data_IF_157177310872
#
_entry.id   IF_157177310872
#
_cell.length_a   1.000
_cell.length_b   1.000
_cell.length_c   1.000
_cell.angle_alpha   90.00
_cell.angle_beta   90.00
_cell.angle_gamma   90.00
#
_symmetry.space_group_name_H-M   'P 1'
#
loop_
_entity.id
_entity.type
_entity.pdbx_description
1 polymer ?
#
# COMPACT_ATOMS: atom_id res chain seq x y z
N UNK A 1 25.07 20.12 -5.21
CA UNK A 1 25.76 19.63 -6.64
C UNK A 1 26.64 18.53 -6.16
N UNK A 2 25.97 17.10 -6.65
CA UNK A 2 26.46 15.47 -6.18
C UNK A 2 27.47 14.95 -7.10
N UNK A 3 27.46 16.19 -8.60
CA UNK A 3 28.70 16.01 -9.43
C UNK A 3 30.10 16.82 -8.94
N UNK A 4 29.59 17.95 -8.18
CA UNK A 4 31.15 18.43 -8.01
C UNK A 4 32.13 17.52 -7.05
N UNK A 5 32.14 16.45 -6.65
CA UNK A 5 32.29 15.30 -5.65
C UNK A 5 33.07 14.23 -6.18
N UNK A 6 32.49 14.39 -7.77
CA UNK A 6 32.36 12.61 -7.95
C UNK A 6 33.98 12.71 -9.22
N UNK A 7 34.92 12.10 -8.58
CA UNK A 7 36.14 11.55 -10.01
C UNK A 7 36.11 10.24 -10.08
N UNK A 8 36.33 10.21 -11.84
CA UNK A 8 36.88 9.10 -12.80
C UNK A 8 37.67 7.86 -11.93
N UNK A 9 37.45 6.81 -12.13
CA UNK A 9 38.36 5.76 -11.89
C UNK A 9 39.10 4.96 -13.02
N UNK A 10 40.03 4.46 -13.20
CA UNK A 10 40.19 3.80 -14.23
C UNK A 10 39.78 2.37 -14.44
N UNK A 11 39.75 1.59 -15.44
CA UNK A 11 39.31 0.71 -15.83
C UNK A 11 39.70 -0.62 -14.97
N UNK A 12 39.28 -1.67 -14.25
CA UNK A 12 39.62 -2.56 -13.25
C UNK A 12 40.46 -3.45 -14.68
N UNK A 13 41.15 -4.47 -14.17
CA UNK A 13 41.43 -5.62 -14.67
C UNK A 13 40.76 -6.66 -14.65
N UNK A 14 40.33 -6.90 -16.05
CA UNK A 14 39.57 -8.00 -16.68
C UNK A 14 40.50 -9.66 -16.29
N UNK A 15 39.87 -10.78 -16.30
CA UNK A 15 40.31 -12.05 -15.96
C UNK A 15 39.29 -13.00 -17.47
N UNK A 16 40.25 -13.75 -17.56
CA UNK A 16 38.99 -14.65 -18.89
C UNK A 16 38.18 -15.41 -18.02
N UNK A 17 36.95 -15.79 -18.85
CA UNK A 17 36.01 -16.68 -18.45
C UNK A 17 36.38 -18.09 -17.90
N UNK A 18 37.21 -18.53 -18.16
CA UNK A 18 37.90 -19.83 -17.49
C UNK A 18 38.81 -18.99 -16.32
N UNK A 19 39.24 -18.25 -15.89
CA UNK A 19 39.67 -17.94 -14.53
C UNK A 19 38.37 -18.51 -13.22
N UNK A 20 37.32 -17.57 -13.84
CA UNK A 20 35.75 -18.39 -13.08
C UNK A 20 35.32 -19.65 -12.81
N UNK A 21 35.77 -20.50 -13.90
CA UNK A 21 35.21 -21.75 -13.88
C UNK A 21 33.77 -21.24 -14.93
N UNK A 22 33.98 -20.51 -15.89
CA UNK A 22 32.89 -21.16 -16.45
C UNK A 22 32.50 -21.66 -17.59
N UNK A 23 31.64 -22.47 -18.41
CA UNK A 23 31.75 -23.09 -19.06
C UNK A 23 30.95 -22.91 -20.12
N UNK A 24 31.34 -23.28 -21.64
CA UNK A 24 30.82 -22.28 -22.90
C UNK A 24 30.01 -23.52 -22.99
N UNK A 25 28.91 -23.83 -23.64
CA UNK A 25 27.87 -23.97 -23.95
C UNK A 25 27.25 -24.00 -25.67
N UNK A 26 27.81 -22.95 -26.20
CA UNK A 26 27.64 -22.16 -27.28
C UNK A 26 28.07 -23.29 -28.41
N UNK A 27 27.21 -23.46 -29.28
CA UNK A 27 27.35 -24.13 -30.40
C UNK A 27 27.39 -23.86 -31.68
N UNK A 28 27.93 -23.87 -32.43
CA UNK A 28 27.33 -23.38 -34.60
C UNK A 28 25.72 -24.04 -35.20
N UNK A 29 25.20 -23.06 -35.08
CA UNK A 29 23.83 -23.29 -36.20
C UNK A 29 24.32 -24.76 -36.88
N UNK A 30 25.72 -24.60 -37.41
CA UNK A 30 25.95 -25.66 -38.79
C UNK A 30 26.54 -26.78 -38.09
N UNK A 31 26.65 -27.10 -36.73
CA UNK A 31 26.91 -28.22 -36.18
C UNK A 31 25.85 -28.76 -35.85
N UNK A 32 24.65 -28.70 -35.37
CA UNK A 32 23.02 -29.07 -35.40
C UNK A 32 22.73 -29.53 -36.35
N UNK A 33 21.77 -30.59 -36.86
CA UNK A 33 21.64 -31.69 -36.98
C UNK A 33 19.88 -31.40 -37.50
N UNK A 34 19.33 -31.21 -36.75
CA UNK A 34 17.86 -31.00 -36.39
C UNK A 34 17.55 -29.34 -35.58
N UNK A 35 16.39 -28.73 -36.00
CA UNK A 35 15.36 -27.51 -35.28
C UNK A 35 15.29 -28.47 -33.85
N UNK A 36 15.05 -29.81 -33.68
CA UNK A 36 14.47 -29.80 -32.55
C UNK A 36 15.25 -30.35 -31.55
N UNK A 37 16.84 -30.28 -31.78
CA UNK A 37 18.39 -30.63 -31.22
C UNK A 37 18.70 -29.25 -30.69
N UNK A 38 18.44 -28.26 -31.71
CA UNK A 38 18.71 -26.45 -31.09
C UNK A 38 17.90 -26.22 -29.95
N UNK A 39 16.30 -26.62 -30.55
CA UNK A 39 15.40 -26.42 -29.12
C UNK A 39 15.24 -27.04 -28.12
N UNK A 40 15.70 -28.31 -28.21
CA UNK A 40 15.91 -29.15 -26.86
C UNK A 40 16.91 -28.65 -26.38
N UNK A 41 18.70 -28.20 -26.53
CA UNK A 41 19.62 -27.93 -26.04
C UNK A 41 19.34 -25.92 -25.53
N UNK A 42 18.78 -25.47 -26.05
CA UNK A 42 18.37 -24.28 -25.94
C UNK A 42 17.18 -24.21 -24.93
N UNK A 43 16.18 -25.00 -24.79
CA UNK A 43 15.47 -25.19 -23.10
C UNK A 43 16.24 -25.85 -22.24
N UNK A 44 16.91 -26.85 -22.20
CA UNK A 44 17.96 -27.40 -20.93
C UNK A 44 18.73 -26.31 -20.76
N UNK A 45 19.34 -25.32 -21.20
CA UNK A 45 20.29 -24.61 -21.25
C UNK A 45 19.46 -23.31 -20.47
N UNK A 46 18.42 -23.24 -20.78
CA UNK A 46 17.62 -21.84 -20.49
C UNK A 46 16.86 -22.32 -18.76
N UNK A 47 16.82 -23.38 -18.66
CA UNK A 47 16.09 -24.29 -17.57
C UNK A 47 17.08 -24.53 -16.34
N UNK A 48 18.42 -24.39 -16.63
CA UNK A 48 19.67 -24.34 -15.81
C UNK A 48 19.21 -23.35 -14.52
N UNK A 49 19.48 -22.97 -13.40
CA UNK A 49 19.66 -22.17 -12.52
C UNK A 49 21.22 -21.00 -12.54
N UNK A 50 20.33 -20.30 -12.49
CA UNK A 50 21.90 -18.83 -12.65
C UNK A 50 22.07 -18.84 -11.60
N UNK A 51 23.59 -18.48 -11.36
CA UNK A 51 24.06 -18.46 -9.83
C UNK A 51 24.50 -16.80 -9.95
N UNK A 52 23.76 -16.10 -11.12
CA UNK A 52 23.92 -14.28 -11.14
C UNK A 52 23.73 -13.29 -9.98
N UNK A 53 22.26 -14.14 -9.29
CA UNK A 53 21.48 -13.83 -8.12
C UNK A 53 22.85 -13.92 -6.76
N UNK A 54 22.68 -15.21 -6.95
CA UNK A 54 23.98 -15.82 -5.77
C UNK A 54 25.16 -14.91 -5.48
N UNK A 55 25.81 -14.58 -6.79
CA UNK A 55 27.41 -13.72 -6.97
C UNK A 55 27.19 -12.12 -6.41
N UNK A 56 25.66 -11.91 -7.31
CA UNK A 56 25.51 -10.75 -6.13
C UNK A 56 25.54 -10.46 -5.03
N UNK A 57 24.30 -11.11 -4.39
CA UNK A 57 24.37 -10.98 -2.55
C UNK A 57 25.26 -11.46 -2.08
N UNK A 58 26.78 -12.26 -2.83
CA UNK A 58 28.12 -12.40 -2.14
C UNK A 58 28.75 -11.15 -2.56
N UNK A 59 29.09 -10.73 -3.81
CA UNK A 59 29.27 -9.08 -4.24
C UNK A 59 28.98 -7.97 -3.13
N UNK A 60 27.73 -7.81 -2.62
CA UNK A 60 26.86 -7.29 -2.12
C UNK A 60 27.43 -7.27 -0.46
N UNK A 61 27.91 -8.53 0.03
CA UNK A 61 27.75 -9.00 1.33
C UNK A 61 29.83 -8.19 1.47
N UNK A 62 30.52 -9.03 0.44
CA UNK A 62 31.79 -8.22 0.25
C UNK A 62 32.12 -6.98 0.22
N UNK A 63 31.59 -5.93 -0.69
CA UNK A 63 31.38 -4.95 -1.01
C UNK A 63 30.84 -4.21 0.58
N UNK A 64 29.88 -4.90 1.82
CA UNK A 64 29.60 -4.03 3.06
C UNK A 64 30.77 -4.32 3.66
N UNK A 65 31.40 -5.47 3.85
CA UNK A 65 32.43 -5.59 5.47
C UNK A 65 33.57 -5.31 4.71
N UNK A 66 33.89 -5.13 3.60
CA UNK A 66 35.66 -4.86 2.85
C UNK A 66 35.85 -3.27 2.31
N UNK A 67 34.98 -3.24 1.29
CA UNK A 67 34.61 -1.72 0.20
C UNK A 67 34.14 -2.51 -0.78
N UNK A 68 33.92 -1.77 -1.46
CA UNK A 68 33.60 -1.64 -3.46
C UNK A 68 34.80 -1.67 -4.08
N UNK A 69 35.74 -0.82 -3.67
CA UNK A 69 37.47 -0.59 -3.83
C UNK A 69 38.15 -1.98 -3.54
N UNK A 70 37.54 -2.84 -3.00
CA UNK A 70 38.46 -4.02 -2.80
C UNK A 70 39.10 -4.82 -3.52
N UNK A 71 40.27 -5.33 -4.31
CA UNK A 71 40.29 -6.42 -5.32
C UNK A 71 39.29 -7.37 -5.60
N UNK A 72 38.72 -8.14 -4.67
CA UNK A 72 37.98 -9.27 -4.14
C UNK A 72 36.45 -9.17 -4.79
N UNK A 73 36.47 -7.42 -4.07
CA UNK A 73 34.91 -7.14 -4.91
C UNK A 73 35.08 -6.85 -6.13
N UNK A 74 35.95 -6.02 -6.85
CA UNK A 74 36.30 -5.73 -8.24
C UNK A 74 36.31 -6.87 -8.81
N UNK A 75 36.86 -7.74 -8.38
CA UNK A 75 36.99 -9.39 -9.17
C UNK A 75 35.80 -9.89 -9.34
N UNK A 76 34.52 -10.28 -8.11
CA UNK A 76 33.63 -10.52 -8.34
C UNK A 76 32.62 -9.67 -9.33
N UNK A 77 32.81 -8.57 -9.26
CA UNK A 77 32.28 -7.71 -10.01
C UNK A 77 32.39 -8.03 -11.27
N UNK A 78 33.48 -8.38 -11.66
CA UNK A 78 34.10 -8.40 -13.06
C UNK A 78 33.24 -10.09 -13.68
N UNK A 79 33.10 -10.54 -12.74
CA UNK A 79 32.28 -12.25 -13.27
C UNK A 79 30.95 -11.84 -13.18
N UNK A 80 30.63 -11.09 -12.33
CA UNK A 80 28.94 -10.52 -12.62
C UNK A 80 29.05 -9.82 -14.22
N UNK A 81 29.81 -9.29 -14.71
CA UNK A 81 29.79 -9.06 -16.37
C UNK A 81 29.60 -9.95 -16.96
N UNK A 82 30.16 -10.92 -16.46
CA UNK A 82 30.37 -11.99 -17.52
C UNK A 82 28.99 -12.78 -17.17
N UNK A 83 28.48 -12.83 -16.20
CA UNK A 83 26.88 -13.50 -15.96
C UNK A 83 26.00 -12.93 -16.51
N UNK A 84 25.85 -11.66 -16.38
CA UNK A 84 24.85 -10.76 -16.58
C UNK A 84 24.73 -10.95 -18.55
N UNK A 85 25.85 -11.76 -19.40
CA UNK A 85 25.11 -12.24 -20.73
C UNK A 85 25.11 -13.32 -20.93
N UNK A 86 25.38 -14.06 -19.85
CA UNK A 86 25.38 -15.92 -19.76
C UNK A 86 24.44 -16.54 -20.40
N UNK A 87 23.29 -16.01 -20.26
CA UNK A 87 21.89 -16.64 -21.31
C UNK A 87 22.18 -16.37 -22.81
N UNK A 88 22.69 -14.95 -23.22
CA UNK A 88 23.36 -14.65 -24.27
C UNK A 88 24.54 -15.30 -25.06
N UNK A 89 25.47 -15.34 -24.16
CA UNK A 89 26.47 -16.08 -24.60
C UNK A 89 27.12 -17.78 -24.49
N UNK A 90 25.99 -18.48 -24.38
CA UNK A 90 25.98 -19.30 -24.07
C UNK A 90 26.98 -20.15 -23.02
N UNK A 91 26.92 -19.20 -21.90
CA UNK A 91 28.37 -19.27 -20.67
C UNK A 91 27.61 -19.54 -19.36
N UNK A 92 27.38 -21.37 -19.03
CA UNK A 92 26.86 -20.77 -17.74
C UNK A 92 28.45 -21.10 -16.51
N UNK A 93 27.34 -20.63 -15.20
CA UNK A 93 28.64 -21.06 -14.01
C UNK A 93 27.47 -21.96 -13.41
N UNK A 94 28.29 -23.76 -13.39
CA UNK A 94 27.55 -24.42 -12.33
C UNK A 94 27.96 -24.67 -10.60
N UNK A 95 26.96 -25.14 -10.31
CA UNK A 95 27.22 -24.37 -8.36
C UNK A 95 28.53 -25.19 -8.23
N UNK A 96 28.95 -26.07 -8.79
CA UNK A 96 30.09 -26.60 -8.40
C UNK A 96 31.34 -25.93 -8.63
N UNK A 97 31.48 -25.34 -9.92
CA UNK A 97 32.81 -23.80 -10.20
C UNK A 97 32.23 -22.62 -9.21
N UNK A 98 30.83 -22.11 -8.76
CA UNK A 98 30.91 -21.40 -8.06
C UNK A 98 31.18 -21.52 -6.59
N UNK A 99 30.97 -22.77 -5.81
CA UNK A 99 32.04 -23.40 -4.72
C UNK A 99 32.85 -23.05 -4.44
N UNK A 100 33.64 -23.72 -5.68
CA UNK A 100 35.31 -23.74 -5.94
C UNK A 100 35.63 -22.66 -5.96
N UNK A 101 35.32 -21.28 -6.75
CA UNK A 101 35.53 -20.07 -7.29
C UNK A 101 35.21 -19.08 -5.97
N UNK A 102 34.02 -19.28 -4.97
CA UNK A 102 33.97 -18.82 -3.95
C UNK A 102 34.60 -18.61 -2.27
N UNK A 103 35.54 -20.52 -2.55
CA UNK A 103 36.81 -20.43 -1.57
C UNK A 103 37.92 -19.50 -1.86
N UNK A 104 38.06 -19.50 -2.78
CA UNK A 104 39.30 -18.68 -2.84
C UNK A 104 38.99 -17.17 -2.69
N UNK A 105 37.87 -16.54 -3.05
CA UNK A 105 37.61 -15.26 -2.57
C UNK A 105 36.92 -14.44 -1.02
N UNK A 106 35.91 -15.68 -0.92
CA UNK A 106 35.48 -15.38 -0.15
C UNK A 106 35.06 -16.65 0.79
N UNK A 107 35.77 -17.09 1.74
CA UNK A 107 35.88 -18.60 2.11
C UNK A 107 35.61 -18.52 3.26
N UNK A 108 35.33 -17.54 3.84
CA UNK A 108 34.19 -17.57 5.16
C UNK A 108 32.57 -16.89 4.72
N UNK A 109 31.74 -17.60 5.58
CA UNK A 109 30.66 -17.43 5.14
C UNK A 109 30.33 -16.03 5.79
N UNK A 110 29.70 -14.87 4.70
CA UNK A 110 29.29 -13.48 5.02
C UNK A 110 27.53 -13.18 5.50
N UNK A 111 27.85 -12.60 7.03
CA UNK A 111 26.34 -11.82 7.17
C UNK A 111 25.41 -11.16 6.51
N UNK A 112 24.51 -11.06 6.29
CA UNK A 112 23.70 -10.17 5.26
C UNK A 112 24.02 -8.73 6.31
N UNK A 113 24.15 -7.23 4.99
CA UNK A 113 24.14 -6.19 5.28
C UNK A 113 23.46 -5.94 6.59
N UNK A 114 23.67 -4.72 7.73
CA UNK A 114 22.88 -5.07 8.47
C UNK A 114 21.50 -4.02 7.89
N UNK A 115 21.36 -3.22 6.60
CA UNK A 115 20.27 -2.73 6.51
C UNK A 115 19.56 -3.85 5.46
N UNK A 116 19.64 -4.88 5.34
CA UNK A 116 18.60 -5.75 4.63
C UNK A 116 17.74 -6.44 6.01
N UNK A 117 16.54 -6.38 5.17
CA UNK A 117 15.57 -7.44 6.12
C UNK A 117 16.04 -8.63 6.28
N UNK A 118 15.66 -8.59 7.75
CA UNK A 118 16.03 -10.23 8.55
C UNK A 118 17.82 -10.43 9.01
N UNK A 119 18.23 -9.17 8.92
CA UNK A 119 19.75 -9.09 9.05
C UNK A 119 19.71 -8.75 10.62
N UNK A 120 20.39 -9.70 11.10
CA UNK A 120 21.16 -9.79 12.80
C UNK A 120 21.87 -9.13 13.44
N UNK A 121 23.16 -8.16 12.31
CA UNK A 121 23.92 -7.68 12.43
C UNK A 121 23.88 -6.20 12.68
N UNK A 122 24.50 -5.83 13.59
CA UNK A 122 24.51 -4.30 14.24
C UNK A 122 24.71 -3.20 13.06
N UNK A 123 24.32 -2.47 12.83
CA UNK A 123 24.21 -1.02 11.54
C UNK A 123 26.29 -0.76 11.91
N UNK A 124 26.69 -0.54 11.10
CA UNK A 124 27.63 0.35 11.25
C UNK A 124 27.78 1.72 10.22
N UNK A 125 27.47 2.50 11.39
CA UNK A 125 27.36 3.80 10.84
C UNK A 125 28.75 4.54 9.49
N UNK A 126 29.84 3.52 9.51
CA UNK A 126 30.64 4.20 8.55
C UNK A 126 30.44 3.86 7.40
N UNK A 127 29.39 2.88 6.97
CA UNK A 127 28.91 2.27 5.92
C UNK A 127 27.12 3.33 5.53
N UNK A 128 27.46 4.01 4.17
CA UNK A 128 26.35 5.13 3.93
C UNK A 128 25.17 4.83 3.95
N UNK A 129 24.91 3.28 3.48
CA UNK A 129 23.70 3.21 3.59
C UNK A 129 23.22 2.95 5.04
N UNK A 130 24.01 2.31 5.50
CA UNK A 130 23.38 2.41 7.05
C UNK A 130 23.24 3.19 7.57
N UNK A 131 24.21 4.30 7.53
CA UNK A 131 24.28 5.92 7.92
C UNK A 131 22.73 6.65 7.64
N UNK A 132 22.40 6.42 6.47
CA UNK A 132 21.09 7.08 5.48
C UNK A 132 20.20 6.20 6.48
N UNK A 133 19.93 4.82 6.29
CA UNK A 133 19.17 4.31 6.73
C UNK A 133 18.24 4.31 8.19
N UNK A 134 19.38 4.12 9.04
CA UNK A 134 19.24 4.50 10.90
C UNK A 134 19.13 5.30 11.23
N UNK A 135 20.37 6.15 10.72
CA UNK A 135 20.90 7.36 11.59
C UNK A 135 19.80 8.81 10.98
N UNK A 136 19.47 8.56 9.30
CA UNK A 136 18.82 9.94 8.49
C UNK A 136 17.76 9.49 8.80
N UNK A 137 17.40 8.39 7.87
CA UNK A 137 15.48 8.14 7.40
C UNK A 137 14.72 7.67 9.20
N UNK A 138 15.25 6.96 9.74
CA UNK A 138 14.62 6.70 10.69
C UNK A 138 14.50 7.46 11.99
N UNK A 139 15.62 8.85 11.97
CA UNK A 139 15.00 9.94 12.57
C UNK A 139 14.15 10.86 12.17
N UNK A 140 14.14 10.89 11.02
CA UNK A 140 13.28 11.52 10.39
C UNK A 140 11.46 11.54 10.59
N UNK A 141 11.89 9.81 9.97
CA UNK A 141 10.13 9.25 10.51
C UNK A 141 10.03 9.13 11.63
N UNK A 142 10.93 8.87 12.79
CA UNK A 142 10.63 9.33 14.45
C UNK A 142 10.01 11.08 14.18
N UNK A 143 10.42 12.26 13.82
CA UNK A 143 10.88 13.28 13.89
C UNK A 143 9.11 13.44 13.80
N UNK A 144 8.80 13.21 11.89
CA UNK A 144 7.52 13.34 11.30
C UNK A 144 6.46 12.98 12.25
N UNK A 145 6.26 11.58 12.25
CA UNK A 145 5.62 10.56 13.05
C UNK A 145 4.94 11.35 14.16
N UNK A 146 6.19 12.11 15.07
CA UNK A 146 6.03 12.71 16.44
C UNK A 146 5.24 13.99 16.40
N UNK A 147 5.44 14.65 15.19
CA UNK A 147 4.97 15.55 14.90
C UNK A 147 3.88 15.77 14.42
N UNK A 148 2.91 14.81 13.99
CA UNK A 148 1.69 14.50 13.58
C UNK A 148 1.16 14.28 14.37
N UNK A 149 1.38 13.14 15.53
CA UNK A 149 0.60 12.69 16.41
C UNK A 149 0.66 13.94 17.48
N UNK A 150 1.70 15.15 18.09
CA UNK A 150 1.59 16.27 17.79
C UNK A 150 0.53 16.90 17.78
N UNK A 151 0.57 17.46 16.65
CA UNK A 151 -0.50 17.63 15.83
C UNK A 151 -1.80 17.49 15.64
N UNK A 152 -2.07 16.13 15.59
CA UNK A 152 -3.39 15.75 16.00
C UNK A 152 -3.57 14.77 16.88
N UNK A 153 -4.20 14.79 18.32
CA UNK A 153 -3.57 13.76 19.33
C UNK A 153 -5.06 13.37 19.25
N UNK A 154 -4.81 11.74 19.07
CA UNK A 154 -5.96 10.85 19.10
C UNK A 154 -7.34 11.01 20.13
N UNK A 155 -6.36 11.08 21.25
CA UNK A 155 -7.38 11.65 22.28
C UNK A 155 -8.65 12.43 22.06
N UNK A 156 -7.71 13.73 21.27
CA UNK A 156 -8.62 15.15 21.25
C UNK A 156 -9.81 14.23 19.68
N UNK A 157 -9.40 13.31 19.26
CA UNK A 157 -10.74 13.08 18.04
C UNK A 157 -11.20 12.57 18.50
N UNK A 158 -11.28 11.68 20.01
CA UNK A 158 -11.79 9.81 19.90
C UNK A 158 -13.56 11.17 20.51
N UNK A 159 -13.04 11.78 20.67
CA UNK A 159 -14.51 12.64 21.79
C UNK A 159 -15.53 13.29 20.40
N UNK A 160 -15.20 13.11 19.24
CA UNK A 160 -15.83 13.86 18.38
C UNK A 160 -16.30 12.95 17.16
N UNK A 161 -17.87 12.63 17.73
CA UNK A 161 -18.94 12.20 16.79
C UNK A 161 -19.32 12.78 15.72
N UNK A 162 -19.39 13.20 14.47
CA UNK A 162 -20.16 13.20 13.65
C UNK A 162 -21.90 13.59 13.34
N UNK A 163 -22.59 14.45 13.86
CA UNK A 163 -23.88 14.24 14.56
C UNK A 163 -24.46 14.09 13.45
N UNK A 164 -23.94 14.32 11.82
CA UNK A 164 -24.97 14.53 10.62
C UNK A 164 -25.43 12.57 10.75
N UNK A 165 -23.94 11.54 10.95
CA UNK A 165 -24.10 10.43 10.74
C UNK A 165 -25.00 9.82 12.36
N UNK A 166 -25.53 10.15 12.95
CA UNK A 166 -25.76 9.29 13.74
C UNK A 166 -27.24 10.19 14.17
N UNK A 167 -27.94 10.66 12.98
CA UNK A 167 -29.59 10.93 12.88
C UNK A 167 -30.79 10.35 12.46
N UNK A 168 -30.30 9.38 11.94
CA UNK A 168 -31.36 8.22 11.43
C UNK A 168 -31.64 7.59 12.92
N UNK A 169 -30.53 6.62 13.36
CA UNK A 169 -30.60 5.95 14.47
C UNK A 169 -31.29 6.74 15.28
N UNK A 170 -30.87 8.32 15.95
CA UNK A 170 -31.73 9.13 17.14
C UNK A 170 -33.05 9.24 16.59
N UNK A 171 -33.40 9.33 15.65
CA UNK A 171 -34.74 9.41 15.26
C UNK A 171 -35.44 8.39 15.41
N UNK A 172 -34.84 7.24 14.62
CA UNK A 172 -35.88 5.83 15.11
C UNK A 172 -35.90 5.52 16.97
N UNK A 173 -34.51 5.87 17.71
CA UNK A 173 -34.91 5.50 18.72
C UNK A 173 -35.84 6.08 19.15
N UNK A 174 -36.02 7.69 19.16
CA UNK A 174 -36.55 8.82 19.92
C UNK A 174 -37.92 8.41 19.70
N UNK A 175 -38.51 7.83 17.92
CA UNK A 175 -39.76 7.29 17.92
C UNK A 175 -40.10 6.35 18.70
N UNK A 176 -39.33 5.20 18.80
CA UNK A 176 -39.68 4.01 20.02
C UNK A 176 -39.77 4.30 20.96
N UNK A 177 -39.49 5.25 21.66
CA UNK A 177 -39.60 6.20 23.12
C UNK A 177 -41.09 6.19 23.67
N UNK A 178 -41.92 6.37 22.35
CA UNK A 178 -43.05 6.73 22.95
C UNK A 178 -44.44 5.51 23.16
N UNK A 179 -44.91 5.47 24.48
CA UNK A 179 -46.16 4.71 24.75
C UNK A 179 -47.01 4.10 23.76
N UNK A 180 -46.46 3.23 22.95
CA UNK A 180 -48.13 2.83 22.61
C UNK A 180 -47.28 1.23 21.97
N UNK A 181 -48.40 0.52 21.94
CA UNK A 181 -48.44 -1.24 21.13
C UNK A 181 -47.45 -1.28 19.97
N UNK A 182 -47.21 -0.01 18.81
CA UNK A 182 -46.40 -0.14 17.64
C UNK A 182 -45.39 0.14 17.81
N UNK A 183 -44.93 1.12 19.12
CA UNK A 183 -43.44 1.10 19.06
C UNK A 183 -42.73 0.33 20.35
N UNK A 184 -43.35 -0.61 20.91
CA UNK A 184 -42.86 -1.72 21.53
C UNK A 184 -42.44 -2.59 20.34
N UNK A 185 -43.07 -2.69 19.14
CA UNK A 185 -42.60 -3.55 18.04
C UNK A 185 -41.12 -2.83 17.42
N UNK A 186 -41.38 -1.49 17.09
CA UNK A 186 -40.07 -0.65 16.97
C UNK A 186 -38.67 -0.97 18.01
N UNK A 187 -39.37 -0.91 19.06
CA UNK A 187 -38.38 -1.10 20.09
C UNK A 187 -37.62 -2.48 20.33
N UNK A 188 -38.74 -3.76 20.23
CA UNK A 188 -37.79 -4.71 19.78
C UNK A 188 -37.18 -5.71 18.32
N UNK A 189 -37.33 -4.55 17.15
CA UNK A 189 -36.55 -4.65 16.28
C UNK A 189 -35.29 -3.60 15.80
N UNK A 190 -35.24 -2.43 17.15
CA UNK A 190 -34.06 -1.80 17.16
C UNK A 190 -32.97 -2.60 17.99
N UNK A 191 -33.45 -3.20 19.19
CA UNK A 191 -32.66 -4.92 19.62
C UNK A 191 -32.61 -5.49 18.98
N UNK A 192 -32.90 -5.74 17.95
CA UNK A 192 -32.65 -6.89 16.90
C UNK A 192 -31.42 -6.56 16.36
N UNK A 193 -31.68 -5.70 15.55
CA UNK A 193 -30.53 -4.78 14.85
C UNK A 193 -29.05 -4.43 16.03
N UNK A 194 -29.58 -4.24 16.98
CA UNK A 194 -28.28 -4.11 18.12
C UNK A 194 -27.62 -5.17 18.08
N UNK A 195 -28.32 -6.22 18.43
CA UNK A 195 -27.57 -7.79 18.52
C UNK A 195 -26.91 -7.91 17.17
N UNK A 196 -27.71 -7.87 16.11
CA UNK A 196 -26.72 -8.72 15.10
C UNK A 196 -25.75 -8.12 14.90
N UNK A 197 -25.66 -6.71 14.70
CA UNK A 197 -24.39 -5.76 14.92
C UNK A 197 -23.17 -6.42 15.61
N UNK A 198 -23.89 -6.38 17.19
CA UNK A 198 -22.27 -6.25 17.99
C UNK A 198 -22.05 -8.02 17.98
N UNK A 199 -23.12 -9.16 17.34
CA UNK A 199 -22.37 -10.12 17.34
C UNK A 199 -21.44 -10.12 15.79
N UNK A 200 -21.83 -9.53 14.71
CA UNK A 200 -20.94 -9.23 13.68
C UNK A 200 -19.87 -8.34 14.34
N UNK A 201 -19.81 -7.78 14.67
CA UNK A 201 -18.19 -6.64 15.10
C UNK A 201 -17.50 -7.86 15.90
N UNK A 202 -18.01 -8.97 17.11
CA UNK A 202 -17.12 -9.67 17.76
C UNK A 202 -16.32 -10.48 16.51
N UNK A 203 -17.50 -11.17 15.62
CA UNK A 203 -16.88 -11.79 14.34
C UNK A 203 -15.84 -11.17 13.55
N UNK A 204 -15.77 -9.88 13.60
CA UNK A 204 -14.62 -8.62 13.07
C UNK A 204 -13.62 -8.95 14.11
N UNK A 205 -13.80 -8.52 15.22
CA UNK A 205 -12.72 -8.86 16.05
C UNK A 205 -11.75 -9.98 16.14
N UNK A 206 -12.30 -10.85 16.07
CA UNK A 206 -11.88 -12.28 16.15
C UNK A 206 -11.16 -12.70 14.97
N UNK A 207 -11.43 -12.00 13.49
CA UNK A 207 -10.99 -12.20 12.10
C UNK A 207 -9.76 -11.46 12.17
N UNK A 208 -9.66 -10.20 13.33
CA UNK A 208 -8.63 -9.34 12.38
C UNK A 208 -7.27 -9.62 13.73
N UNK A 209 -8.00 -10.20 14.98
CA UNK A 209 -6.61 -10.59 15.73
C UNK A 209 -5.95 -11.77 15.46
N UNK A 210 -6.54 -12.29 14.36
CA UNK A 210 -6.10 -14.38 13.83
C UNK A 210 -5.37 -14.03 12.60
N UNK A 211 -5.41 -12.97 11.93
CA UNK A 211 -4.37 -11.96 10.77
C UNK A 211 -3.39 -10.62 10.90
N UNK A 212 -2.71 -10.97 10.14
CA UNK A 212 -2.05 -9.78 9.69
C UNK A 212 -2.86 -9.03 8.36
N UNK A 213 -3.77 -8.84 8.70
CA UNK A 213 -4.84 -8.29 7.12
C UNK A 213 -6.37 -8.54 6.95
N UNK A 214 -7.23 -8.49 6.23
CA UNK A 214 -8.54 -8.28 6.04
C UNK A 214 -8.82 -9.50 5.73
N UNK A 215 -9.39 -10.59 7.18
CA UNK A 215 -9.60 -11.82 7.06
C UNK A 215 -10.45 -12.47 6.30
N UNK A 216 -10.54 -13.32 5.80
CA UNK A 216 -11.86 -13.88 5.13
C UNK A 216 -13.03 -13.77 6.42
N UNK A 217 -13.12 -13.89 7.12
CA UNK A 217 -14.19 -13.91 8.43
C UNK A 217 -13.85 -12.26 8.77
N UNK A 218 -13.25 -11.52 8.62
CA UNK A 218 -13.50 -10.04 8.70
C UNK A 218 -14.32 -9.71 7.65
N UNK A 219 -14.12 -10.00 6.62
CA UNK A 219 -14.90 -9.86 4.93
C UNK A 219 -16.44 -10.57 5.24
N UNK A 220 -16.33 -11.33 5.88
CA UNK A 220 -17.93 -12.41 5.76
C UNK A 220 -18.58 -11.44 6.59
N UNK A 221 -17.72 -10.93 7.97
CA UNK A 221 -18.93 -10.11 8.98
C UNK A 221 -19.09 -8.66 8.47
N UNK A 222 -18.57 -8.41 7.63
CA UNK A 222 -18.53 -6.56 6.96
C UNK A 222 -20.08 -7.03 5.83
N UNK A 223 -20.05 -8.05 4.97
CA UNK A 223 -20.78 -8.16 4.39
C UNK A 223 -22.03 -8.20 4.89
N UNK A 224 -21.99 -9.62 5.76
CA UNK A 224 -23.19 -10.07 6.28
C UNK A 224 -23.85 -8.28 7.34
N UNK A 225 -23.19 -7.53 7.66
CA UNK A 225 -23.97 -6.63 8.28
C UNK A 225 -24.94 -5.57 7.00
N UNK A 226 -24.00 -5.49 6.36
CA UNK A 226 -24.76 -4.78 4.94
C UNK A 226 -25.92 -5.42 4.43
N UNK A 227 -26.12 -7.13 4.48
CA UNK A 227 -26.85 -8.12 4.29
C UNK A 227 -27.96 -7.92 4.99
N UNK A 228 -28.23 -7.66 6.17
CA UNK A 228 -29.00 -7.62 7.36
C UNK A 228 -30.23 -7.22 7.08
N UNK A 229 -31.58 -8.26 7.06
CA UNK A 229 -32.32 -7.92 6.52
C UNK A 229 -33.54 -7.15 7.22
N UNK A 230 -34.27 -5.78 6.33
CA UNK A 230 -35.47 -5.28 7.38
C UNK A 230 -36.22 -6.10 7.82
N UNK A 231 -36.16 -5.62 9.90
CA UNK A 231 -37.30 -6.22 10.33
C UNK A 231 -39.00 -6.79 9.93
N UNK A 232 -39.47 -7.69 10.17
CA UNK A 232 -40.87 -7.22 10.05
C UNK A 232 -41.63 -6.83 11.12
N UNK A 233 -43.05 -5.92 10.39
CA UNK A 233 -43.54 -5.10 11.87
C UNK A 233 -44.39 -4.39 10.84
N UNK A 234 -45.74 -3.43 11.66
CA UNK A 234 -46.50 -2.90 11.00
C UNK A 234 -46.08 -1.61 11.44
N UNK A 235 -45.40 -0.46 11.71
CA UNK A 235 -44.30 0.47 12.12
C UNK A 235 -44.63 1.00 10.97
N UNK A 236 -44.53 2.51 11.08
CA UNK A 236 -44.54 3.28 9.79
C UNK A 236 -42.98 3.41 9.59
N UNK A 237 -42.19 3.57 9.97
CA UNK A 237 -40.47 3.03 9.44
C UNK A 237 -40.57 1.89 9.32
N UNK A 238 -40.57 1.25 10.25
CA UNK A 238 -40.46 -0.43 9.70
C UNK A 238 -41.01 -0.76 8.34
N UNK A 239 -42.03 -0.06 7.60
CA UNK A 239 -42.70 -0.21 6.64
C UNK A 239 -41.32 0.17 5.19
N UNK A 240 -41.31 1.77 5.55
CA UNK A 240 -40.17 2.49 4.92
C UNK A 240 -38.91 1.92 5.00
N UNK A 241 -38.46 0.95 5.79
CA UNK A 241 -37.27 0.08 5.61
C UNK A 241 -37.56 -1.17 4.84
N UNK A 242 -38.60 -1.70 5.23
CA UNK A 242 -39.28 -2.76 4.12
C UNK A 242 -39.07 -2.71 2.50
N UNK A 243 -39.58 -1.22 2.03
CA UNK A 243 -40.05 -0.58 1.17
C UNK A 243 -38.72 0.19 0.36
N UNK A 244 -37.50 0.60 1.00
CA UNK A 244 -36.49 1.29 0.97
C UNK A 244 -35.14 0.79 1.55
N UNK A 245 -34.43 0.31 0.32
CA UNK A 245 -32.81 -0.33 1.03
C UNK A 245 -32.33 0.62 1.63
N UNK A 246 -31.95 1.88 0.82
CA UNK A 246 -31.41 2.86 1.28
C UNK A 246 -31.89 3.44 2.56
N UNK A 247 -32.86 3.47 2.90
CA UNK A 247 -33.30 3.69 3.99
C UNK A 247 -32.88 2.87 5.21
N UNK A 248 -33.29 1.75 5.09
CA UNK A 248 -32.50 0.56 5.87
C UNK A 248 -31.24 1.04 6.17
N UNK A 249 -30.40 0.66 5.17
CA UNK A 249 -28.86 0.81 4.87
C UNK A 249 -28.35 1.99 6.20
N UNK A 250 -29.06 3.36 5.90
CA UNK A 250 -28.88 4.50 6.41
C UNK A 250 -28.89 4.57 8.03
N UNK A 251 -30.34 3.69 8.22
CA UNK A 251 -30.33 3.04 9.71
C UNK A 251 -29.22 2.13 10.30
N UNK A 252 -28.76 1.05 9.68
CA UNK A 252 -27.66 0.06 9.86
C UNK A 252 -26.25 0.91 10.12
N UNK A 253 -26.29 1.49 9.79
CA UNK A 253 -24.92 2.66 8.79
C UNK A 253 -24.57 3.57 10.26
N UNK A 254 -26.15 4.22 10.32
CA UNK A 254 -26.19 5.29 11.76
C UNK A 254 -25.83 4.69 12.72
N UNK A 255 -26.43 3.46 13.26
CA UNK A 255 -26.05 2.72 14.99
C UNK A 255 -24.66 2.02 14.46
N UNK A 256 -24.10 1.99 13.19
CA UNK A 256 -22.96 1.02 13.43
C UNK A 256 -22.28 2.30 13.73
N UNK A 257 -21.85 3.14 13.52
CA UNK A 257 -21.11 4.62 13.18
C UNK A 257 -21.49 4.80 15.02
N UNK A 258 -22.29 5.29 15.25
CA UNK A 258 -23.24 5.21 16.72
C UNK A 258 -22.02 4.41 17.57
N UNK A 259 -21.75 3.24 17.61
CA UNK A 259 -21.45 2.33 18.52
C UNK A 259 -19.98 2.01 18.47
N UNK A 260 -19.36 2.12 17.23
CA UNK A 260 -18.12 1.28 16.71
C UNK A 260 -17.81 2.90 16.15
N UNK A 261 -17.57 4.25 16.66
CA UNK A 261 -17.29 4.91 16.08
C UNK A 261 -15.49 4.50 15.46
N UNK A 262 -15.07 5.02 14.15
CA UNK A 262 -13.97 4.85 13.47
C UNK A 262 -12.74 4.03 13.19
N UNK A 263 -14.15 2.80 13.70
CA UNK A 263 -13.55 1.29 13.31
C UNK A 263 -13.54 1.18 11.77
N UNK A 264 -12.73 -0.03 11.55
CA UNK A 264 -12.38 -0.19 10.19
C UNK A 264 -13.82 -1.22 9.66
N UNK A 265 -14.63 -1.82 10.84
CA UNK A 265 -15.94 -2.14 10.39
C UNK A 265 -17.08 -1.68 9.96
N UNK A 266 -16.87 -0.26 10.64
CA UNK A 266 -17.98 0.52 9.93
C UNK A 266 -17.67 1.04 8.76
N UNK A 267 -16.58 1.59 8.26
CA UNK A 267 -16.00 2.06 7.24
C UNK A 267 -15.98 0.74 5.62
N UNK A 268 -15.89 -0.19 6.31
CA UNK A 268 -16.00 -1.23 5.25
C UNK A 268 -17.30 -1.72 5.08
N UNK A 269 -17.97 -1.92 6.25
CA UNK A 269 -19.49 -2.35 5.86
C UNK A 269 -20.47 -1.05 5.49
N UNK A 270 -20.13 -0.10 5.78
CA UNK A 270 -20.96 0.93 5.71
C UNK A 270 -20.84 2.26 5.15
N UNK A 271 -19.14 2.03 4.45
CA UNK A 271 -18.48 3.65 3.87
C UNK A 271 -18.91 4.46 2.89
N UNK A 272 -19.98 3.86 1.87
CA UNK A 272 -20.73 4.07 0.78
C UNK A 272 -21.56 4.58 1.42
N UNK A 273 -22.46 4.55 2.02
CA UNK A 273 -23.93 4.71 3.15
C UNK A 273 -23.76 5.88 3.62
N UNK A 274 -22.19 5.73 4.43
CA UNK A 274 -21.78 7.22 5.08
C UNK A 274 -21.90 8.18 4.52
N UNK A 275 -21.15 8.02 3.26
CA UNK A 275 -20.22 8.54 2.30
C UNK A 275 -22.03 9.55 1.97
N UNK A 276 -22.76 8.88 1.06
CA UNK A 276 -24.14 9.32 1.21
C UNK A 276 -24.93 10.09 2.14
N UNK A 277 -25.00 9.99 2.88
CA UNK A 277 -25.70 10.62 4.48
C UNK A 277 -25.02 11.80 4.91
N UNK A 278 -23.57 12.04 4.18
CA UNK A 278 -22.37 13.01 4.80
C UNK A 278 -23.07 14.33 3.95
N UNK A 279 -22.56 13.68 2.46
CA UNK A 279 -23.10 14.31 1.00
C UNK A 279 -24.65 14.86 1.04
N UNK A 280 -25.49 14.31 2.00
CA UNK A 280 -26.54 14.93 1.62
C UNK A 280 -26.97 15.96 2.88
N UNK A 281 -26.09 16.33 2.98
CA UNK A 281 -26.42 17.25 4.22
C UNK A 281 -25.32 18.91 3.71
N UNK A 282 -25.02 18.54 2.36
CA UNK A 282 -24.73 20.08 1.89
C UNK A 282 -25.18 19.88 0.67
N UNK A 283 -24.85 21.30 -0.39
CA UNK A 283 -25.14 20.88 -1.96
C UNK A 283 -24.09 19.88 -2.57
N UNK A 284 -24.49 18.78 -2.97
CA UNK A 284 -24.14 17.15 -3.61
C UNK A 284 -24.37 17.56 -5.22
N UNK A 285 -23.58 16.48 -5.84
CA UNK A 285 -23.92 15.94 -7.29
C UNK A 285 -23.96 14.24 -7.44
N UNK A 286 -24.45 13.42 -7.79
CA UNK A 286 -24.26 12.26 -7.81
C UNK A 286 -23.82 12.36 -8.94
N UNK A 287 -22.74 11.22 -9.00
CA UNK A 287 -21.83 11.20 -10.56
C UNK A 287 -21.48 9.29 -10.51
N UNK A 288 -22.23 8.73 -11.20
CA UNK A 288 -22.02 7.31 -11.89
C UNK A 288 -20.18 7.06 -11.61
N UNK A 289 -19.98 5.57 -10.99
CA UNK A 289 -18.69 5.16 -11.07
C UNK A 289 -17.67 4.83 -12.46
N UNK A 290 -18.53 4.95 -13.60
CA UNK A 290 -17.49 5.44 -14.70
C UNK A 290 -16.88 6.55 -15.23
N UNK A 291 -18.08 7.79 -14.81
CA UNK A 291 -17.54 9.19 -14.92
C UNK A 291 -16.53 9.80 -13.87
N UNK A 292 -16.86 9.81 -12.52
CA UNK A 292 -15.77 9.50 -11.59
C UNK A 292 -14.56 8.59 -11.69
N UNK A 293 -14.50 7.86 -11.92
CA UNK A 293 -13.69 7.24 -12.51
C UNK A 293 -12.46 7.97 -13.58
N UNK A 294 -13.08 8.97 -14.78
CA UNK A 294 -12.39 9.58 -15.33
C UNK A 294 -12.13 11.19 -14.98
N UNK A 295 -12.47 11.68 -13.74
CA UNK A 295 -12.16 12.73 -12.86
C UNK A 295 -11.14 12.37 -12.45
N UNK A 296 -10.14 13.60 -12.39
CA UNK A 296 -9.01 14.11 -11.64
C UNK A 296 -8.94 15.40 -10.74
N UNK A 297 -8.11 15.49 -9.80
CA UNK A 297 -8.27 16.05 -8.85
C UNK A 297 -7.54 17.43 -9.87
N UNK A 298 -7.87 18.74 -10.15
CA UNK A 298 -7.75 20.08 -10.93
C UNK A 298 -6.61 20.77 -9.79
N UNK A 299 -5.07 20.04 -9.79
CA UNK A 299 -4.51 20.80 -8.81
C UNK A 299 -4.16 22.61 -9.09
N UNK A 300 -4.47 23.16 -10.00
CA UNK A 300 -4.06 24.23 -10.28
C UNK A 300 -6.00 25.31 -9.73
N UNK A 301 -6.57 24.50 -9.37
CA UNK A 301 -7.44 25.03 -8.87
C UNK A 301 -7.51 25.37 -7.08
N UNK A 302 -7.04 23.95 -6.90
CA UNK A 302 -5.92 23.79 -5.21
C UNK A 302 -5.53 24.83 -5.14
N UNK A 303 -4.32 25.05 -6.35
CA UNK A 303 -3.20 25.91 -5.23
C UNK A 303 -4.19 27.24 -5.79
N UNK A 304 -5.00 27.86 -6.38
CA UNK A 304 -5.69 28.80 -6.46
C UNK A 304 -6.33 29.01 -5.23
N UNK A 305 -7.30 28.24 -4.66
CA UNK A 305 -7.86 28.36 -3.51
C UNK A 305 -7.32 28.62 -2.65
N UNK A 306 -6.31 27.35 -2.42
CA UNK A 306 -5.34 27.75 -0.90
C UNK A 306 -4.86 28.58 -1.05
N UNK A 307 -4.36 29.75 -2.17
CA UNK A 307 -3.76 31.39 -2.60
C UNK A 307 -4.54 32.51 -2.03
N UNK A 308 -6.08 31.84 -2.14
CA UNK A 308 -7.05 32.76 -1.60
C UNK A 308 -7.67 32.56 -0.15
N UNK A 309 -7.84 31.51 0.19
CA UNK A 309 -8.31 31.28 1.69
C UNK A 309 -6.50 31.54 2.57
N UNK A 310 -5.45 31.73 2.43
CA UNK A 310 -4.21 31.83 3.30
C UNK A 310 -4.01 33.44 2.83
N UNK A 311 -4.08 34.49 3.67
CA UNK A 311 -3.41 35.43 3.11
C UNK A 311 -2.04 35.83 3.40
N UNK A 312 -1.16 35.30 2.29
CA UNK A 312 0.15 35.72 2.45
C UNK A 312 1.08 34.62 1.26
N UNK A 313 0.57 34.07 0.84
CA UNK A 313 1.35 33.17 -0.25
C UNK A 313 1.39 33.92 -1.63
N UNK A 314 2.50 34.38 -1.93
CA UNK A 314 2.25 35.54 -3.49
C UNK A 314 2.16 34.16 -4.47
N UNK A 315 1.35 34.33 -5.35
CA UNK A 315 1.06 33.53 -6.03
C UNK A 315 2.03 34.19 -7.35
N UNK A 316 2.44 32.69 -8.15
CA UNK A 316 3.28 32.79 -9.42
C UNK A 316 3.00 33.45 -10.41
N UNK A 317 3.04 34.54 -11.07
CA UNK A 317 2.37 35.45 -12.04
C UNK A 317 2.16 35.11 -13.09
N UNK A 318 2.09 33.54 -13.18
CA UNK A 318 1.50 33.21 -15.03
C UNK A 318 0.15 32.94 -14.78
N UNK A 319 -0.58 33.54 -14.05
CA UNK A 319 -2.48 32.55 -14.12
C UNK A 319 -3.19 33.09 -14.83
N UNK A 320 -2.76 34.07 -15.84
CA UNK A 320 -3.35 35.58 -16.40
C UNK A 320 -4.53 35.09 -17.55
N UNK A 321 -4.21 33.09 -17.69
CA UNK A 321 -5.35 33.03 -19.10
C UNK A 321 -6.01 31.66 -18.59
N UNK A 322 -6.72 31.60 -17.77
CA UNK A 322 -8.14 30.72 -17.27
C UNK A 322 -9.46 30.76 -17.91
N UNK A 323 -9.59 30.19 -19.20
CA UNK A 323 -10.84 29.71 -19.47
C UNK A 323 -11.67 28.97 -18.67
N UNK A 324 -12.73 29.66 -17.84
CA UNK A 324 -13.43 29.01 -16.81
C UNK A 324 -13.07 29.53 -15.93
N UNK A 325 -13.28 30.70 -15.52
CA UNK A 325 -13.28 31.74 -14.59
C UNK A 325 -14.79 32.21 -14.18
N UNK A 326 -15.40 32.08 -15.02
CA UNK A 326 -17.19 32.52 -15.47
C UNK A 326 -17.81 31.43 -14.98
N UNK A 327 -17.50 30.09 -14.80
CA UNK A 327 -17.41 28.53 -14.44
C UNK A 327 -17.56 28.67 -12.26
N UNK A 328 -16.15 29.31 -12.10
CA UNK A 328 -15.95 29.41 -10.92
C UNK A 328 -16.23 30.48 -10.13
N UNK A 329 -16.93 31.68 -10.20
CA UNK A 329 -17.83 32.74 -9.74
C UNK A 329 -19.17 32.23 -10.17
N UNK A 330 -19.55 31.71 -11.05
CA UNK A 330 -21.03 30.64 -10.80
C UNK A 330 -20.93 29.88 -9.67
N UNK A 331 -20.21 28.96 -9.25
CA UNK A 331 -20.28 28.23 -8.02
C UNK A 331 -19.94 28.83 -7.03
N UNK A 332 -19.37 29.97 -6.63
CA UNK A 332 -19.31 30.73 -5.57
C UNK A 332 -20.59 31.15 -5.37
N UNK A 333 -21.40 32.39 -6.24
CA UNK A 333 -22.36 32.97 -6.37
C UNK A 333 -23.61 32.22 -5.51
N UNK A 334 -23.42 31.20 -6.02
CA UNK A 334 -24.84 29.95 -5.99
C UNK A 334 -24.65 29.09 -4.29
N UNK A 335 -23.90 29.53 -3.44
CA UNK A 335 -23.28 29.43 -2.00
C UNK A 335 -24.66 30.11 -1.23
#
# INVERSE_FOLDING_TARGET
MIVNHFKNSPLPSEYPPDHYGLTKHSVSMSELETTEDFLRSAFEFNLTTSNLGRCTVEHEKLAYEESIDSPKAKELACLLSHLVDSRKGGVLLSDQAWKAYRKTLSPKLRALPAYRPGSTRKPKLSNIVDFLKFSVAKSEEIRILSGLNAAFPEHEIQEDIDQDLIVPWTEAKNAAAKESKHQKKLQAALNGIRTSIETLFEKWLEGNAASEGFSPLSREAVESASAIPPPEGNHPLIHTWQNSRDEWLRVLASYTYQRYPRTGFVLHAFGETLCHMKASCSASRLVVNEVIATYRVNQKMVSHLTATEVPGIEADSDLDDYEGGDVIEAMISFG
#
